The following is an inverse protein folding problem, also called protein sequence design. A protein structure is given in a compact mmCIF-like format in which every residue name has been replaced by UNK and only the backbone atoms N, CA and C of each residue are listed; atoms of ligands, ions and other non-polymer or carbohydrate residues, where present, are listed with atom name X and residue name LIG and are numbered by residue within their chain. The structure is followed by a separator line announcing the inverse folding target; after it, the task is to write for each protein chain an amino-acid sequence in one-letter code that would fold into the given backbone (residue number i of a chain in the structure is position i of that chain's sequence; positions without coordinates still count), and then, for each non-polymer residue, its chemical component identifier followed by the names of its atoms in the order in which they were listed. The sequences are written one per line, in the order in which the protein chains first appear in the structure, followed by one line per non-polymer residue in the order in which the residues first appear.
data_IF_973609411145
#
_entry.id   IF_973609411145
#
_cell.length_a   1.000
_cell.length_b   1.000
_cell.length_c   1.000
_cell.angle_alpha   90.00
_cell.angle_beta   90.00
_cell.angle_gamma   90.00
#
_symmetry.space_group_name_H-M   'P 1'
#
loop_
_entity.id
_entity.type
_entity.pdbx_description
1 polymer ?
#
# COMPACT_ATOMS: atom_id res chain seq x y z
N UNK A 1 -8.51 -20.04 26.11
CA UNK A 1 -8.42 -19.74 24.53
C UNK A 1 -9.65 -19.10 24.04
N UNK A 2 -9.72 -17.40 24.19
CA UNK A 2 -10.92 -16.57 24.25
C UNK A 2 -10.57 -15.39 23.14
N UNK A 3 -9.38 -15.25 22.78
CA UNK A 3 -9.17 -13.82 21.99
C UNK A 3 -8.29 -14.29 20.77
N UNK A 4 -8.00 -15.19 20.18
CA UNK A 4 -7.27 -15.52 19.40
C UNK A 4 -7.41 -14.51 18.05
N UNK A 5 -8.52 -14.43 17.48
CA UNK A 5 -9.24 -12.94 16.54
C UNK A 5 -8.57 -11.69 16.94
N UNK A 6 -8.20 -11.58 18.09
CA UNK A 6 -8.00 -9.70 18.48
C UNK A 6 -6.90 -9.34 17.98
N UNK A 7 -5.87 -10.44 18.16
CA UNK A 7 -4.14 -10.21 18.39
C UNK A 7 -3.34 -11.06 16.48
N UNK A 8 -3.06 -9.99 16.25
CA UNK A 8 -1.91 -10.46 15.02
C UNK A 8 -0.78 -11.10 15.71
N UNK A 9 -0.52 -12.73 14.65
CA UNK A 9 0.11 -13.67 15.50
C UNK A 9 1.68 -13.54 14.28
N UNK A 10 0.87 -12.98 13.29
CA UNK A 10 2.04 -13.49 12.18
C UNK A 10 2.63 -11.91 11.34
N UNK A 11 3.54 -11.62 10.88
CA UNK A 11 3.32 -10.48 9.85
C UNK A 11 2.58 -10.42 8.45
N UNK A 12 1.97 -12.05 8.36
CA UNK A 12 0.78 -12.32 7.22
C UNK A 12 -0.39 -12.27 7.59
N UNK A 13 -0.56 -12.08 8.94
CA UNK A 13 -1.99 -11.33 9.07
C UNK A 13 -2.52 -10.46 9.64
N UNK A 14 -3.41 -10.51 8.13
CA UNK A 14 -4.05 -9.23 8.04
C UNK A 14 -5.37 -8.83 8.33
N UNK A 15 -6.09 -8.33 8.90
CA UNK A 15 -7.36 -8.03 9.94
C UNK A 15 -8.40 -6.80 8.24
N UNK A 16 -9.27 -7.81 7.88
CA UNK A 16 -10.57 -6.68 6.81
C UNK A 16 -11.48 -6.66 7.32
N UNK A 17 -12.19 -5.45 6.66
CA UNK A 17 -13.31 -5.51 7.30
C UNK A 17 -14.03 -4.71 6.40
N UNK A 18 -15.57 -5.32 5.99
CA UNK A 18 -16.55 -4.86 5.04
C UNK A 18 -17.53 -3.46 5.58
N UNK A 19 -17.20 -3.30 6.42
CA UNK A 19 -18.30 -2.05 7.77
C UNK A 19 -18.18 -1.10 7.35
N UNK A 20 -17.06 -0.30 6.47
CA UNK A 20 -16.92 1.05 6.20
C UNK A 20 -16.36 1.36 5.25
N UNK A 21 -16.37 2.03 4.09
CA UNK A 21 -15.71 2.21 2.66
C UNK A 21 -15.27 3.91 3.10
N UNK A 22 -13.78 3.72 3.21
CA UNK A 22 -13.24 5.18 3.05
C UNK A 22 -13.74 5.99 2.26
N UNK A 23 -14.53 7.51 2.21
CA UNK A 23 -14.67 8.49 1.23
C UNK A 23 -13.99 9.33 1.79
N UNK A 24 -12.61 9.50 0.87
CA UNK A 24 -11.94 10.87 0.61
C UNK A 24 -12.40 11.89 0.21
N UNK A 25 -12.99 13.07 0.82
CA UNK A 25 -13.09 14.42 0.32
C UNK A 25 -11.99 15.56 0.28
N UNK A 26 -11.99 15.69 -1.38
CA UNK A 26 -10.27 16.40 -1.58
C UNK A 26 -10.83 17.53 -2.02
N UNK A 27 -12.01 18.28 -1.78
CA UNK A 27 -12.90 19.69 -2.02
C UNK A 27 -12.22 19.99 -2.99
N UNK A 28 -11.14 21.22 -3.65
CA UNK A 28 -11.35 22.06 -4.53
C UNK A 28 -9.91 21.80 -5.07
N UNK A 29 -9.34 20.50 -3.99
CA UNK A 29 -7.56 20.76 -4.66
C UNK A 29 -7.62 19.51 -5.68
N UNK A 30 -6.84 20.31 -6.66
CA UNK A 30 -6.27 19.32 -7.82
C UNK A 30 -5.31 18.15 -8.15
N UNK A 31 -5.69 17.74 -8.29
CA UNK A 31 -5.14 16.49 -8.47
C UNK A 31 -3.57 16.55 -8.86
N UNK A 32 -2.67 15.53 -8.29
CA UNK A 32 -0.73 15.98 -8.24
C UNK A 32 -0.01 14.36 -8.14
N UNK A 33 0.33 15.13 -9.30
CA UNK A 33 1.83 13.55 -9.74
C UNK A 33 2.62 13.59 -9.64
N UNK A 34 3.29 13.27 -8.95
CA UNK A 34 4.46 13.91 -8.33
C UNK A 34 5.60 12.46 -9.35
N UNK A 35 6.85 13.10 -9.86
CA UNK A 35 7.25 12.09 -10.99
C UNK A 35 8.28 11.07 -9.77
N UNK A 36 8.30 10.20 -10.35
CA UNK A 36 9.14 8.82 -10.12
C UNK A 36 10.23 8.96 -9.26
N UNK A 37 10.69 8.94 -8.35
CA UNK A 37 12.35 8.72 -8.22
C UNK A 37 12.89 7.39 -8.43
N UNK A 38 13.71 7.87 -8.79
CA UNK A 38 14.85 6.36 -9.34
C UNK A 38 15.01 5.32 -8.45
N UNK A 39 15.17 4.13 -7.86
CA UNK A 39 15.27 3.45 -6.86
C UNK A 39 16.67 2.86 -7.54
N UNK A 40 17.82 2.89 -6.58
CA UNK A 40 18.85 2.19 -6.47
C UNK A 40 18.88 0.54 -7.26
N UNK A 41 19.52 0.37 -8.22
CA UNK A 41 19.72 -0.97 -8.72
C UNK A 41 19.41 -2.06 -7.75
N UNK A 42 20.32 -2.19 -6.06
CA UNK A 42 20.10 -3.18 -5.12
C UNK A 42 19.41 -3.42 -4.64
N UNK A 43 17.93 -2.60 -4.89
CA UNK A 43 16.79 -2.39 -4.13
C UNK A 43 15.64 -2.42 -5.24
N UNK A 44 15.91 -2.46 -6.27
CA UNK A 44 14.78 -2.86 -7.39
C UNK A 44 13.82 -4.01 -7.49
N UNK A 45 14.57 -5.42 -7.23
CA UNK A 45 14.63 -6.67 -6.42
C UNK A 45 13.44 -6.74 -5.50
N UNK A 46 13.96 -6.22 -4.69
CA UNK A 46 13.27 -6.39 -3.00
C UNK A 46 12.36 -5.45 -2.73
N UNK A 47 12.21 -4.17 -3.87
CA UNK A 47 10.50 -3.48 -4.22
C UNK A 47 9.95 -4.06 -4.96
N UNK A 48 10.40 -4.76 -5.85
CA UNK A 48 9.32 -5.72 -6.66
C UNK A 48 9.05 -6.42 -6.00
N UNK A 49 9.20 -7.15 -5.41
CA UNK A 49 9.05 -8.39 -4.27
C UNK A 49 7.85 -8.05 -3.57
N UNK A 50 8.29 -6.68 -2.43
CA UNK A 50 7.40 -6.01 -2.09
C UNK A 50 5.85 -5.80 -2.50
N UNK A 51 6.05 -5.09 -3.77
CA UNK A 51 4.81 -4.79 -4.67
C UNK A 51 4.04 -5.99 -4.74
N UNK A 52 4.42 -7.25 -5.42
CA UNK A 52 4.08 -8.13 -5.55
C UNK A 52 3.28 -9.11 -4.44
N UNK A 53 3.69 -8.80 -3.09
CA UNK A 53 3.26 -9.27 -2.40
C UNK A 53 2.11 -8.97 -1.64
N UNK A 54 2.02 -7.59 -1.44
CA UNK A 54 0.88 -6.41 -1.26
C UNK A 54 0.20 -6.51 -2.34
N UNK A 55 -0.13 -6.98 -3.43
CA UNK A 55 -0.76 -7.13 -4.84
C UNK A 55 -1.51 -8.61 -4.06
N UNK A 56 -0.60 -9.31 -4.35
CA UNK A 56 -1.24 -10.58 -3.31
C UNK A 56 -1.92 -11.05 -2.53
N UNK A 57 -1.83 -9.86 -1.31
CA UNK A 57 -2.50 -9.74 -0.58
C UNK A 57 -3.48 -8.37 -0.40
N UNK A 58 -4.12 -8.26 -1.62
CA UNK A 58 -4.60 -7.31 -1.69
C UNK A 58 -4.87 -5.70 -0.83
N UNK A 59 -3.80 -5.57 -0.34
CA UNK A 59 -3.28 -4.23 0.13
C UNK A 59 -3.30 -3.33 -0.49
N UNK A 60 -2.97 -3.61 -2.05
CA UNK A 60 -2.58 -2.10 -3.54
C UNK A 60 -3.41 -2.91 -4.46
N UNK A 61 -3.45 -2.29 -5.58
CA UNK A 61 -4.18 -2.52 -6.83
C UNK A 61 -3.76 -1.91 -7.35
N UNK A 62 -3.51 -1.74 -8.99
CA UNK A 62 -3.09 -1.67 -10.39
C UNK A 62 -4.05 0.07 -10.28
N UNK A 63 -3.71 1.76 -10.26
CA UNK A 63 -4.79 2.48 -10.62
C UNK A 63 -4.38 3.30 -11.57
N UNK A 64 -5.52 3.79 -12.34
CA UNK A 64 -5.02 4.85 -13.11
C UNK A 64 -5.40 6.10 -12.64
N UNK A 65 -5.16 6.53 -11.37
CA UNK A 65 -5.53 7.56 -11.10
C UNK A 65 -4.44 9.17 -11.11
N UNK A 66 -5.17 10.31 -11.23
CA UNK A 66 -4.57 11.52 -11.56
C UNK A 66 -3.52 12.24 -10.64
N UNK A 67 -3.76 11.39 -8.81
CA UNK A 67 -2.98 11.39 -7.75
C UNK A 67 -1.86 9.99 -7.78
N UNK A 68 -0.37 10.70 -7.84
CA UNK A 68 0.65 9.97 -7.08
C UNK A 68 1.27 10.41 -6.68
N UNK A 69 2.06 9.79 -5.74
CA UNK A 69 3.27 9.96 -5.06
C UNK A 69 4.81 9.05 -5.53
N UNK A 70 5.87 9.63 -5.16
CA UNK A 70 6.82 8.55 -5.48
C UNK A 70 7.15 7.13 -4.30
N UNK A 71 7.42 6.28 -4.73
CA UNK A 71 8.04 4.92 -3.60
C UNK A 71 9.03 5.49 -2.97
N UNK A 72 10.00 5.66 -1.99
CA UNK A 72 10.95 6.02 -1.54
C UNK A 72 11.50 4.41 -1.39
N UNK A 73 12.85 4.05 -1.26
CA UNK A 73 13.42 3.08 -0.15
C UNK A 73 14.13 3.99 1.32
N UNK A 74 14.34 3.54 2.75
CA UNK A 74 14.72 3.90 3.46
C UNK A 74 15.46 2.60 4.18
N UNK A 75 16.27 3.34 4.94
CA UNK A 75 17.50 2.25 6.02
C UNK A 75 17.38 2.22 6.81
#
# INVERSE_FOLDING_TARGET
MEHQQVTTLSADDLSQTHLIKLHMNTGSAQPVKMPLRRLPQHQREEVRCLMEDMQHRKVIEPSSSLWGAAVVSVR
#
